data_IF_762226005559
#
_entry.id   IF_762226005559
#
_cell.length_a   1.000
_cell.length_b   1.000
_cell.length_c   1.000
_cell.angle_alpha   90.00
_cell.angle_beta   90.00
_cell.angle_gamma   90.00
#
_symmetry.space_group_name_H-M   'P 1'
#
loop_
_entity.id
_entity.type
_entity.pdbx_description
1 polymer ?
#
# COMPACT_ATOMS: atom_id res chain seq x y z
N UNK A 1 16.96 -12.30 -8.44
CA UNK A 1 16.06 -12.04 -8.63
C UNK A 1 15.46 -10.70 -8.95
N UNK A 2 15.04 -10.31 -10.07
CA UNK A 2 14.75 -8.90 -10.67
C UNK A 2 13.14 -8.71 -10.24
N UNK A 3 12.83 -7.68 -9.40
CA UNK A 3 11.31 -7.47 -9.15
C UNK A 3 10.71 -7.04 -10.82
N UNK A 4 9.36 -7.55 -11.32
CA UNK A 4 8.68 -7.49 -12.39
C UNK A 4 8.43 -5.91 -12.13
N UNK A 5 7.69 -5.43 -13.47
CA UNK A 5 6.94 -4.35 -13.35
C UNK A 5 5.68 -3.55 -12.18
N UNK A 6 4.87 -4.95 -12.25
CA UNK A 6 3.61 -5.17 -11.17
C UNK A 6 4.27 -4.65 -9.74
N UNK A 7 5.61 -5.61 -8.99
CA UNK A 7 5.90 -5.87 -7.93
C UNK A 7 6.48 -4.19 -7.63
N UNK A 8 7.13 -3.52 -8.41
CA UNK A 8 7.92 -2.26 -8.41
C UNK A 8 6.53 -0.85 -8.44
N UNK A 9 5.96 -1.37 -9.31
CA UNK A 9 4.40 -0.40 -9.27
C UNK A 9 3.22 -0.23 -8.12
N UNK A 10 3.23 -1.45 -7.89
CA UNK A 10 1.75 -2.15 -6.84
C UNK A 10 2.11 -0.97 -5.66
N UNK A 11 2.88 -1.08 -4.99
CA UNK A 11 3.06 -0.06 -3.96
C UNK A 11 2.95 1.05 -4.00
N UNK A 12 3.08 2.08 -5.06
CA UNK A 12 3.29 3.00 -5.38
C UNK A 12 1.98 3.30 -6.15
N UNK A 13 1.53 2.48 -6.55
CA UNK A 13 0.17 2.76 -7.08
C UNK A 13 -0.74 2.78 -5.72
N UNK A 14 -0.98 2.18 -4.86
CA UNK A 14 -1.30 2.28 -3.61
C UNK A 14 -1.49 3.54 -2.84
N UNK A 15 -0.06 3.98 -2.78
CA UNK A 15 0.05 5.36 -2.40
C UNK A 15 -0.33 6.45 -2.94
N UNK A 16 -0.11 6.29 -4.23
CA UNK A 16 -0.86 7.53 -5.40
C UNK A 16 -1.99 7.79 -4.63
N UNK A 17 -2.90 6.74 -5.17
CA UNK A 17 -4.57 6.20 -4.81
C UNK A 17 -4.39 6.98 -3.32
N UNK A 18 -3.97 7.01 -2.37
CA UNK A 18 -3.78 7.15 -1.05
C UNK A 18 -3.90 8.18 -0.77
N UNK A 19 -2.92 8.77 -1.06
CA UNK A 19 -2.58 10.55 -1.49
C UNK A 19 -3.58 11.37 -2.12
N UNK A 20 -3.92 10.88 -3.37
CA UNK A 20 -4.57 11.33 -4.15
C UNK A 20 -6.18 11.58 -3.40
N UNK A 21 -6.22 10.85 -3.05
CA UNK A 21 -7.78 10.14 -2.10
C UNK A 21 -7.57 11.25 -0.85
N UNK A 22 -6.45 11.57 0.08
CA UNK A 22 -6.70 13.12 0.79
C UNK A 22 -6.57 14.34 -0.26
N UNK A 23 -5.74 14.19 -1.10
CA UNK A 23 -5.34 15.59 -1.36
C UNK A 23 -7.03 15.86 -1.98
N UNK A 24 -7.75 15.15 -2.72
CA UNK A 24 -9.36 15.26 -2.54
C UNK A 24 -10.15 15.90 -1.96
N UNK A 25 -10.07 15.21 -0.77
CA UNK A 25 -10.89 15.17 0.66
C UNK A 25 -10.20 16.87 1.57
N UNK A 26 -9.41 17.22 0.82
CA UNK A 26 -9.18 18.17 1.38
C UNK A 26 -9.07 19.86 0.43
N UNK A 27 -9.31 19.34 -1.31
CA UNK A 27 -9.37 20.33 -1.60
C UNK A 27 -11.20 20.39 -1.81
N UNK A 28 -11.94 19.26 -1.75
CA UNK A 28 -13.49 19.12 -1.66
C UNK A 28 -13.49 20.19 0.00
N UNK A 29 -12.62 20.19 0.93
CA UNK A 29 -12.87 20.89 2.29
C UNK A 29 -12.92 22.54 1.94
N UNK A 30 -11.60 22.52 0.90
CA UNK A 30 -11.46 24.29 1.15
C UNK A 30 -12.37 24.59 0.02
N UNK A 31 -12.96 24.15 -1.38
CA UNK A 31 -14.24 24.16 -2.02
C UNK A 31 -15.55 24.52 -0.95
N UNK A 32 -15.89 23.75 0.10
CA UNK A 32 -17.15 23.94 0.85
C UNK A 32 -16.41 25.05 1.98
N UNK A 33 -15.27 25.77 2.21
CA UNK A 33 -15.17 26.92 3.32
C UNK A 33 -15.29 28.05 2.51
N UNK A 34 -14.86 28.05 1.10
CA UNK A 34 -14.95 29.11 0.32
C UNK A 34 -16.42 29.51 -0.33
N UNK A 35 -16.76 28.60 -0.17
CA UNK A 35 -18.93 28.71 -0.56
C UNK A 35 -19.41 29.07 0.77
N UNK A 36 -19.04 28.46 1.96
CA UNK A 36 -19.60 29.65 2.59
C UNK A 36 -19.24 30.80 3.42
N UNK A 37 -18.30 31.45 3.18
CA UNK A 37 -17.78 32.68 3.03
C UNK A 37 -18.51 33.50 1.96
N UNK A 38 -19.08 33.21 0.95
CA UNK A 38 -19.45 33.62 -0.24
C UNK A 38 -21.07 33.99 0.40
N UNK A 39 -21.52 32.74 0.63
CA UNK A 39 -23.06 32.68 1.20
C UNK A 39 -23.61 33.50 2.12
N UNK A 40 -22.29 33.87 3.22
CA UNK A 40 -22.40 34.87 4.25
C UNK A 40 -22.91 36.37 4.01
N UNK A 41 -23.92 37.12 3.71
CA UNK A 41 -23.71 38.43 2.93
C UNK A 41 -22.69 39.33 4.40
N UNK A 42 -22.83 38.69 5.58
CA UNK A 42 -22.07 39.44 6.47
C UNK A 42 -20.65 39.56 6.30
N UNK A 43 -19.80 38.02 6.09
CA UNK A 43 -18.81 37.98 5.94
C UNK A 43 -17.70 38.42 4.50
N UNK A 44 -19.10 38.17 3.59
CA UNK A 44 -18.01 38.70 2.53
C UNK A 44 -18.41 40.27 2.46
N UNK A 45 -18.87 40.90 3.37
CA UNK A 45 -18.84 42.57 3.57
C UNK A 45 -17.58 43.39 4.00
N UNK A 46 -16.58 42.26 4.37
CA UNK A 46 -15.44 42.67 5.20
C UNK A 46 -14.38 42.51 4.64
N UNK A 47 -13.78 42.78 4.24
CA UNK A 47 -12.64 42.83 3.25
C UNK A 47 -11.37 41.67 3.52
N UNK A 48 -11.33 41.60 4.91
CA UNK A 48 -10.59 40.12 5.19
C UNK A 48 -11.13 38.54 4.80
N UNK A 49 -12.40 38.56 5.01
CA UNK A 49 -12.86 37.21 4.31
C UNK A 49 -13.04 37.76 3.06
N UNK A 50 -12.83 38.35 2.23
CA UNK A 50 -12.52 38.12 1.06
C UNK A 50 -11.12 37.77 0.41
N UNK A 51 -9.97 38.72 1.11
CA UNK A 51 -9.09 38.22 0.95
C UNK A 51 -8.74 36.82 1.34
N UNK A 52 -9.23 36.03 2.28
CA UNK A 52 -9.24 34.72 2.98
C UNK A 52 -9.69 34.24 1.69
N UNK A 53 -11.10 34.26 1.22
CA UNK A 53 -11.71 33.03 0.16
C UNK A 53 -10.45 33.28 -1.03
N UNK A 54 -10.18 34.21 -1.60
CA UNK A 54 -9.47 34.38 -2.92
C UNK A 54 -8.00 33.63 -2.44
N UNK A 55 -7.23 33.40 -1.30
CA UNK A 55 -6.45 32.45 -1.17
C UNK A 55 -6.90 31.25 -0.61
N UNK A 56 -8.18 30.73 -0.23
CA UNK A 56 -8.51 29.79 -0.25
C UNK A 56 -8.86 29.01 -1.67
N UNK A 57 -9.56 29.95 -2.54
CA UNK A 57 -9.52 29.27 -3.97
C UNK A 57 -8.14 28.76 -4.96
N UNK A 58 -7.07 29.98 -4.83
CA UNK A 58 -6.05 29.53 -5.07
C UNK A 58 -5.22 28.54 -4.18
N UNK A 59 -5.89 28.16 -3.18
CA UNK A 59 -4.78 26.65 -2.74
C UNK A 59 -5.86 25.34 -2.75
N UNK A 60 -7.64 25.76 -2.95
CA UNK A 60 -8.09 24.97 -4.06
C UNK A 60 -7.62 24.15 -5.06
N UNK A 61 -7.86 24.97 -5.83
CA UNK A 61 -7.55 24.74 -7.33
C UNK A 61 -5.73 24.28 -7.53
N UNK A 62 -4.91 24.53 -6.84
CA UNK A 62 -3.63 23.45 -6.48
C UNK A 62 -3.69 22.26 -6.02
N UNK A 63 -4.66 22.07 -5.12
CA UNK A 63 -5.17 20.80 -4.24
C UNK A 63 -5.68 19.53 -5.27
N UNK A 64 -6.78 20.91 -6.19
CA UNK A 64 -7.39 20.04 -7.24
C UNK A 64 -6.37 19.19 -8.11
N UNK A 65 -5.18 20.49 -8.70
CA UNK A 65 -4.23 19.80 -10.14
C UNK A 65 -3.25 18.53 -9.56
N UNK A 66 -2.99 19.22 -7.90
CA UNK A 66 -2.52 17.64 -7.87
C UNK A 66 -2.86 16.02 -7.44
N UNK A 67 -4.29 16.44 -7.19
CA UNK A 67 -4.98 15.21 -7.08
C UNK A 67 -5.23 14.73 -8.42
N UNK A 68 -5.53 15.56 -9.64
CA UNK A 68 -5.85 14.86 -10.85
C UNK A 68 -4.15 14.39 -11.44
N UNK A 69 -3.16 14.85 -11.14
CA UNK A 69 -1.73 14.58 -11.46
C UNK A 69 -1.56 12.75 -10.58
N UNK A 70 -1.37 12.95 -9.81
CA UNK A 70 -1.80 11.80 -8.70
C UNK A 70 -2.40 10.52 -9.47
N UNK A 71 -3.91 11.00 -9.93
CA UNK A 71 -4.26 9.76 -10.31
C UNK A 71 -4.03 9.33 -11.73
N UNK A 72 -3.93 10.46 -12.37
CA UNK A 72 -3.24 10.79 -13.95
C UNK A 72 -2.07 9.50 -13.81
N UNK A 73 -1.12 10.06 -12.90
CA UNK A 73 0.07 9.14 -12.96
C UNK A 73 0.21 7.77 -12.45
N UNK A 74 -0.98 7.20 -11.57
CA UNK A 74 -1.41 5.99 -11.09
C UNK A 74 -1.88 5.31 -12.53
N UNK A 75 -2.59 5.77 -13.20
CA UNK A 75 -3.49 5.03 -14.69
C UNK A 75 -2.66 5.12 -15.06
N UNK A 76 -1.50 5.82 -15.76
CA UNK A 76 -0.18 5.70 -16.63
C UNK A 76 0.25 4.05 -16.17
N UNK A 77 0.87 4.00 -14.95
CA UNK A 77 1.18 3.18 -14.59
C UNK A 77 0.33 1.17 -14.18
N UNK A 78 -0.91 1.77 -14.69
CA UNK A 78 -1.42 0.71 -14.70
C UNK A 78 -1.90 0.44 -16.00
N UNK A 79 -1.98 1.12 -16.93
CA UNK A 79 -1.91 0.73 -18.34
C UNK A 79 -0.81 0.50 -18.98
N UNK A 80 0.19 0.91 -18.47
CA UNK A 80 1.16 0.08 -18.58
C UNK A 80 1.47 -1.50 -18.36
N UNK A 81 1.07 -1.69 -17.25
CA UNK A 81 1.29 -2.81 -16.68
C UNK A 81 0.34 -3.58 -17.16
N UNK A 82 -1.27 -3.46 -17.54
CA UNK A 82 -1.90 -3.87 -18.51
C UNK A 82 -1.78 -3.96 -20.01
N UNK A 83 -1.24 -3.32 -20.73
CA UNK A 83 -0.50 -3.48 -21.57
C UNK A 83 0.59 -4.35 -22.23
N UNK A 84 1.42 -4.48 -21.24
CA UNK A 84 2.44 -5.63 -20.71
C UNK A 84 1.72 -6.92 -20.66
N UNK A 85 0.70 -7.15 -20.07
CA UNK A 85 0.02 -7.81 -19.58
C UNK A 85 -1.16 -8.84 -21.04
N UNK A 86 -1.54 -7.77 -21.66
CA UNK A 86 -2.13 -8.09 -22.84
C UNK A 86 -1.05 -8.84 -24.10
N UNK A 87 0.19 -8.19 -23.77
CA UNK A 87 0.90 -8.93 -25.20
C UNK A 87 1.96 -9.85 -24.63
N UNK A 88 1.67 -10.26 -23.67
CA UNK A 88 2.56 -11.55 -22.78
C UNK A 88 1.85 -12.47 -21.90
N UNK A 89 0.90 -12.35 -21.40
CA UNK A 89 -0.07 -13.00 -20.46
C UNK A 89 -1.45 -12.55 -20.41
N UNK A 90 -1.90 -12.86 -19.67
CA UNK A 90 -3.44 -12.55 -19.42
C UNK A 90 -4.00 -11.39 -18.83
N UNK A 91 -4.90 -10.21 -18.99
CA UNK A 91 -5.36 -9.07 -17.82
C UNK A 91 -6.27 -10.17 -16.54
N UNK A 92 -6.87 -11.20 -16.67
CA UNK A 92 -7.39 -11.57 -15.55
C UNK A 92 -6.31 -12.11 -14.37
N UNK A 93 -4.60 -11.85 -14.99
CA UNK A 93 -3.46 -12.50 -14.23
C UNK A 93 -3.23 -11.09 -13.33
N UNK A 94 -3.48 -10.22 -14.08
CA UNK A 94 -3.21 -8.64 -13.16
C UNK A 94 -4.05 -8.44 -12.17
N UNK A 95 -5.31 -9.12 -11.91
CA UNK A 95 -6.56 -8.96 -10.76
C UNK A 95 -6.04 -10.00 -9.64
N UNK A 96 -5.96 -11.03 -10.47
CA UNK A 96 -5.21 -12.15 -9.98
C UNK A 96 -3.96 -11.97 -8.61
N UNK A 97 -3.09 -11.27 -9.01
CA UNK A 97 -1.78 -10.95 -8.60
C UNK A 97 -2.16 -9.83 -7.51
N UNK A 98 -2.97 -8.84 -7.60
CA UNK A 98 -3.84 -7.81 -6.64
C UNK A 98 -4.23 -8.75 -5.69
N UNK A 99 -5.43 -9.62 -6.28
CA UNK A 99 -5.97 -10.21 -4.76
C UNK A 99 -4.94 -11.09 -3.97
N UNK A 100 -4.37 -11.68 -4.60
CA UNK A 100 -3.35 -12.55 -3.95
C UNK A 100 -2.33 -11.38 -2.96
N UNK A 101 -2.12 -10.56 -3.50
CA UNK A 101 -1.21 -9.29 -2.50
C UNK A 101 -1.86 -9.53 -1.80
N UNK A 102 -2.91 -8.99 -2.19
CA UNK A 102 -3.80 -7.84 -0.27
C UNK A 102 -4.02 -9.38 0.06
N UNK A 103 -4.39 -10.43 0.19
CA UNK A 103 -4.94 -11.28 0.99
C UNK A 103 -3.65 -12.18 1.66
N UNK A 104 -2.56 -12.31 0.99
CA UNK A 104 -0.73 -12.42 1.57
C UNK A 104 -0.72 -11.46 2.39
N UNK A 105 -0.73 -10.33 2.34
CA UNK A 105 -1.04 -9.33 3.30
C UNK A 105 -1.39 -9.31 4.52
N UNK A 106 -3.18 -9.68 4.56
CA UNK A 106 -3.75 -10.07 5.65
C UNK A 106 -3.42 -11.38 6.42
N UNK A 107 -2.90 -12.34 5.85
CA UNK A 107 -2.12 -13.57 6.03
C UNK A 107 -0.87 -13.06 6.94
N UNK A 108 0.00 -12.77 6.57
CA UNK A 108 0.98 -11.83 6.86
C UNK A 108 1.11 -11.50 7.91
N UNK A 109 -0.25 -10.73 8.36
CA UNK A 109 -0.30 -9.30 9.40
C UNK A 109 -0.02 -10.12 10.47
N UNK A 110 0.50 -10.18 11.36
CA UNK A 110 0.77 -10.03 12.85
C UNK A 110 -0.42 -9.30 14.06
N UNK A 111 -0.45 -9.67 15.14
CA UNK A 111 -2.28 -8.72 15.73
C UNK A 111 -0.66 -8.32 16.80
N UNK A 112 -1.04 -7.19 16.83
CA UNK A 112 -0.45 -5.94 17.60
C UNK A 112 -1.29 -5.97 19.06
N UNK A 113 -0.84 -7.22 20.03
CA UNK A 113 -1.37 -7.19 21.36
C UNK A 113 -0.98 -6.00 21.97
N UNK A 114 -1.29 -4.75 22.73
CA UNK A 114 -1.09 -3.87 23.56
C UNK A 114 -0.94 -4.70 24.81
N UNK A 115 -0.09 -4.54 25.34
CA UNK A 115 0.29 -5.25 26.73
C UNK A 115 0.24 -4.15 27.85
N UNK A 116 -0.67 -3.69 28.73
CA UNK A 116 -0.74 -2.71 29.50
C UNK A 116 0.52 -2.61 30.62
N UNK A 117 1.42 -2.13 30.41
CA UNK A 117 2.67 -1.76 31.32
C UNK A 117 2.50 -0.85 32.32
N UNK A 118 2.17 -1.09 33.97
CA UNK A 118 2.40 -0.32 34.71
C UNK A 118 3.92 0.44 34.71
N UNK A 119 4.06 1.85 34.32
CA UNK A 119 4.79 2.49 34.97
C UNK A 119 4.97 3.20 36.37
N UNK A 120 6.25 3.30 36.84
CA UNK A 120 6.43 3.48 38.45
C UNK A 120 5.47 5.24 38.92
N UNK A 121 5.27 5.68 37.38
CA UNK A 121 4.26 6.73 38.17
C UNK A 121 2.32 6.21 38.29
N UNK A 122 2.17 5.19 37.88
CA UNK A 122 0.90 4.84 37.50
C UNK A 122 0.16 5.36 36.55
N UNK A 123 1.05 5.18 35.75
CA UNK A 123 0.31 6.22 34.21
C UNK A 123 0.37 4.31 33.33
N UNK A 124 -0.81 4.00 32.44
CA UNK A 124 -0.62 2.66 32.06
C UNK A 124 -0.18 2.82 30.53
N UNK A 125 0.59 3.00 30.05
CA UNK A 125 1.21 3.19 28.78
C UNK A 125 1.07 1.71 27.97
N UNK A 126 0.57 2.11 26.96
CA UNK A 126 0.20 0.57 25.96
C UNK A 126 1.20 0.47 25.07
N UNK A 127 2.26 -0.48 25.78
CA UNK A 127 3.55 -0.95 24.74
C UNK A 127 3.03 -1.49 23.72
N UNK A 128 3.49 -1.04 22.57
CA UNK A 128 3.22 -1.71 21.20
C UNK A 128 4.43 -2.63 21.27
N UNK A 129 4.55 -3.70 20.38
CA UNK A 129 5.77 -4.62 20.45
C UNK A 129 6.44 -4.07 19.20
N UNK A 130 7.61 -3.61 19.38
CA UNK A 130 8.09 -3.04 18.57
C UNK A 130 8.72 -3.92 17.25
N UNK A 131 8.92 -4.93 17.27
CA UNK A 131 9.27 -6.52 16.79
C UNK A 131 8.07 -6.93 15.51
N UNK A 132 6.60 -6.88 16.02
CA UNK A 132 5.78 -7.28 15.28
C UNK A 132 5.18 -5.70 14.95
N UNK A 133 5.44 -4.56 15.15
CA UNK A 133 5.06 -3.17 14.21
C UNK A 133 6.27 -3.48 13.51
N UNK A 134 7.04 -3.47 13.50
CA UNK A 134 8.41 -3.81 12.09
C UNK A 134 7.99 -4.69 11.57
N UNK A 135 8.10 -5.85 11.94
CA UNK A 135 7.57 -6.78 10.71
C UNK A 135 5.94 -6.84 9.89
N UNK A 136 4.97 -6.25 10.12
CA UNK A 136 4.01 -5.56 9.59
C UNK A 136 4.49 -4.91 8.52
N UNK A 137 5.15 -3.78 9.25
CA UNK A 137 5.46 -2.28 8.01
C UNK A 137 6.06 -3.37 6.63
N UNK A 138 6.62 -4.03 7.09
CA UNK A 138 8.02 -4.70 6.04
C UNK A 138 6.94 -5.62 5.18
N UNK A 139 5.67 -6.55 5.67
CA UNK A 139 4.95 -7.32 5.44
C UNK A 139 4.14 -6.70 4.56
N UNK A 140 3.34 -4.92 4.41
CA UNK A 140 2.84 -4.47 3.88
C UNK A 140 3.25 -3.95 2.87
N UNK A 141 4.73 -4.59 2.35
CA UNK A 141 5.41 -4.08 1.02
C UNK A 141 5.44 -5.46 0.37
N UNK A 142 4.80 -6.56 0.89
CA UNK A 142 5.02 -7.82 -0.07
C UNK A 142 3.94 -7.87 -1.29
N UNK A 143 4.44 -8.61 -2.30
CA UNK A 143 3.77 -8.25 -3.68
C UNK A 143 3.59 -9.82 -4.16
N UNK A 144 2.97 -10.52 -4.85
CA UNK A 144 2.48 -11.57 -5.58
C UNK A 144 2.00 -11.19 -7.19
N UNK A 145 3.29 -11.55 -7.91
CA UNK A 145 2.59 -11.86 -9.13
C UNK A 145 2.64 -13.02 -9.88
N UNK A 146 1.37 -13.17 -9.97
CA UNK A 146 0.75 -14.07 -10.76
C UNK A 146 1.22 -14.12 -12.29
N UNK A 147 1.82 -14.69 -12.99
CA UNK A 147 1.81 -14.97 -14.46
C UNK A 147 1.35 -16.53 -14.91
N UNK A 148 1.02 -16.42 -16.76
CA UNK A 148 0.83 -17.60 -16.94
C UNK A 148 1.49 -18.99 -16.45
N UNK A 149 2.47 -18.83 -16.69
CA UNK A 149 3.76 -19.82 -16.45
C UNK A 149 4.30 -19.74 -15.16
N UNK A 150 4.34 -18.69 -14.44
CA UNK A 150 5.15 -18.64 -13.16
C UNK A 150 4.35 -17.66 -12.30
N UNK A 151 4.63 -18.15 -10.98
CA UNK A 151 4.09 -17.49 -9.66
C UNK A 151 5.32 -16.58 -8.97
N UNK A 152 5.37 -15.10 -9.03
CA UNK A 152 6.77 -15.14 -8.34
C UNK A 152 5.89 -13.89 -6.96
N UNK A 153 6.43 -14.10 -5.66
CA UNK A 153 6.23 -13.56 -4.43
C UNK A 153 7.31 -12.99 -4.00
N UNK A 154 7.29 -11.73 -3.93
CA UNK A 154 8.18 -10.99 -3.12
C UNK A 154 7.93 -10.41 -1.84
N UNK A 155 8.84 -11.05 -0.80
CA UNK A 155 8.73 -10.26 0.77
C UNK A 155 10.28 -9.54 0.81
N UNK A 156 10.05 -8.52 1.37
CA UNK A 156 11.26 -8.02 2.43
C UNK A 156 12.03 -8.83 3.71
N UNK A 157 12.95 -8.65 3.27
CA UNK A 157 13.16 -9.12 5.17
C UNK A 157 13.76 -8.20 6.70
N UNK A 158 13.05 -8.01 7.19
CA UNK A 158 13.14 -7.11 8.36
C UNK A 158 14.47 -7.10 8.71
N UNK A 159 14.85 -6.04 9.46
CA UNK A 159 15.91 -5.10 9.65
C UNK A 159 16.79 -5.99 11.21
N UNK A 160 15.68 -6.21 11.84
CA UNK A 160 15.63 -6.31 13.64
C UNK A 160 16.21 -8.15 13.50
N UNK A 161 16.42 -8.80 14.00
CA UNK A 161 17.14 -9.94 14.19
C UNK A 161 15.47 -10.92 15.23
N UNK A 162 14.93 -10.34 15.55
CA UNK A 162 13.93 -10.75 15.96
C UNK A 162 12.43 -10.76 15.08
N UNK A 163 12.62 -10.12 14.13
CA UNK A 163 11.67 -10.11 13.49
C UNK A 163 11.97 -10.94 11.53
N UNK A 164 13.02 -11.58 11.58
CA UNK A 164 13.78 -11.82 10.48
C UNK A 164 13.52 -13.11 11.28
N UNK A 165 13.43 -14.18 12.78
CA UNK A 165 13.39 -14.71 13.25
C UNK A 165 12.02 -15.19 13.11
N UNK A 166 10.88 -14.24 13.37
CA UNK A 166 9.55 -14.56 13.13
C UNK A 166 9.14 -14.85 11.59
N UNK A 167 10.14 -14.61 10.36
CA UNK A 167 10.21 -14.32 9.21
C UNK A 167 10.31 -15.86 8.86
N UNK A 168 11.25 -16.25 9.13
CA UNK A 168 11.72 -17.62 9.02
C UNK A 168 10.87 -18.69 9.38
N UNK A 169 10.16 -18.69 10.68
CA UNK A 169 9.29 -19.78 11.28
C UNK A 169 7.73 -19.61 10.51
N UNK A 170 7.77 -18.33 10.09
CA UNK A 170 6.67 -18.56 9.05
C UNK A 170 6.47 -18.80 7.62
N UNK A 171 8.09 -19.11 7.24
CA UNK A 171 8.51 -19.66 5.56
C UNK A 171 7.68 -20.61 5.13
N UNK A 172 7.62 -21.63 5.87
CA UNK A 172 6.78 -22.81 5.61
C UNK A 172 4.96 -22.46 5.59
N UNK A 173 4.35 -21.76 6.40
CA UNK A 173 3.23 -21.55 6.43
C UNK A 173 2.95 -20.67 4.97
N UNK A 174 4.04 -19.76 4.60
CA UNK A 174 3.60 -19.25 3.73
C UNK A 174 3.43 -19.51 2.34
N UNK A 175 4.85 -20.48 2.38
CA UNK A 175 4.63 -21.34 1.04
C UNK A 175 3.52 -22.51 1.05
N UNK A 176 2.93 -22.69 2.07
CA UNK A 176 1.47 -23.60 2.14
C UNK A 176 0.34 -23.02 1.74
N UNK A 177 0.41 -21.69 2.26
CA UNK A 177 -0.68 -20.50 1.55
C UNK A 177 -0.48 -20.10 0.20
N UNK A 178 0.52 -20.07 -0.07
CA UNK A 178 0.41 -19.44 -1.77
C UNK A 178 0.40 -20.76 -2.56
N UNK A 179 1.20 -21.82 -2.16
CA UNK A 179 0.41 -22.84 -3.07
C UNK A 179 -0.82 -23.59 -2.87
N UNK A 180 -1.85 -23.09 -1.93
CA UNK A 180 -3.22 -23.42 -1.51
C UNK A 180 -3.94 -23.32 -2.59
N UNK A 181 -3.45 -21.51 -2.72
CA UNK A 181 -4.25 -20.61 -3.75
C UNK A 181 -3.75 -20.57 -5.13
N UNK A 182 -2.76 -21.79 -5.55
CA UNK A 182 -2.27 -21.56 -6.78
C UNK A 182 -1.87 -23.53 -7.04
N UNK A 183 -3.26 -23.84 -7.12
CA UNK A 183 -2.88 -25.76 -7.25
C UNK A 183 -2.23 -25.63 -8.41
N UNK A 184 -2.14 -24.87 -9.80
CA UNK A 184 -1.85 -25.10 -10.80
C UNK A 184 -0.29 -24.87 -10.90
N UNK A 185 0.42 -24.53 -9.97
CA UNK A 185 2.05 -24.32 -9.84
C UNK A 185 3.00 -25.23 -8.61
N UNK A 186 3.77 -25.74 -8.69
CA UNK A 186 4.81 -26.27 -8.30
C UNK A 186 5.96 -24.96 -7.25
N UNK A 187 5.65 -25.11 -5.87
CA UNK A 187 6.43 -23.83 -5.33
C UNK A 187 8.07 -24.61 -5.56
N UNK A 188 9.13 -23.24 -5.16
CA UNK A 188 10.19 -24.03 -4.88
C UNK A 188 10.46 -23.78 -4.09
N UNK A 189 11.63 -24.11 -3.11
CA UNK A 189 12.23 -23.95 -1.67
C UNK A 189 12.38 -21.74 -2.05
N UNK A 190 12.28 -21.35 -0.46
CA UNK A 190 12.45 -19.81 -0.89
C UNK A 190 13.92 -19.33 -0.93
N UNK A 191 13.99 -18.64 -1.80
CA UNK A 191 15.07 -18.03 -2.28
C UNK A 191 15.64 -16.64 -0.95
N UNK A 192 16.69 -16.63 -0.65
CA UNK A 192 16.54 -15.23 0.03
C UNK A 192 18.01 -14.72 -0.76
N UNK A 193 18.23 -13.56 -1.15
CA UNK A 193 18.86 -12.62 -1.94
C UNK A 193 19.07 -11.46 -1.23
N UNK A 194 20.11 -10.96 -0.31
CA UNK A 194 20.01 -10.03 0.78
C UNK A 194 18.68 -9.73 1.60
N UNK A 195 18.32 -8.67 1.29
CA UNK A 195 17.34 -8.33 2.44
C UNK A 195 16.08 -8.17 1.63
N UNK A 196 15.82 -9.34 0.58
CA UNK A 196 14.99 -10.17 -0.38
C UNK A 196 14.80 -11.39 -0.08
N UNK A 197 13.33 -11.71 0.02
CA UNK A 197 13.07 -13.41 -0.31
C UNK A 197 11.81 -13.52 -0.80
N UNK A 198 11.91 -14.59 -2.05
CA UNK A 198 11.74 -14.91 -3.04
C UNK A 198 11.12 -16.05 -3.04
N UNK A 199 9.29 -16.45 -3.22
CA UNK A 199 8.83 -17.57 -3.36
C UNK A 199 8.51 -17.89 -4.79
N UNK A 200 8.96 -18.80 -5.75
CA UNK A 200 8.97 -18.83 -6.99
C UNK A 200 8.15 -20.27 -7.67
N UNK A 201 7.02 -20.49 -8.15
CA UNK A 201 6.38 -21.17 -8.72
C UNK A 201 6.04 -21.36 -9.88
N UNK A 202 6.51 -22.69 -10.32
CA UNK A 202 6.70 -22.83 -12.13
C UNK A 202 5.43 -24.05 -12.34
N UNK A 203 4.76 -23.45 -13.17
CA UNK A 203 3.68 -24.05 -14.04
C UNK A 203 3.56 -25.95 -13.90
N UNK A 204 2.28 -26.55 -13.30
CA UNK A 204 3.13 -27.79 -13.63
C UNK A 204 2.68 -27.90 -14.91
#
# INVERSE_FOLDING_TARGET
>A
MKRSFFQKTFNLNLNLFFFGFIAFFLSYGFHVLSNQTKVSSFLNSQSVFVDIQSKLQVVEQYAQSLTYLLILIAIILIVIELCQRIMKDSVWNYFKSVYQTLRLRQFLRQEEHSEPVMTIENQTVTRFNPVLRSFNRVVSICTVDVRKDSVSVFLKVPKTQQAQKLLREMEEHIKEEISSRNPKYYFSAPIREKSKLWFTGAKR
#
